data_IF_422374879496
#
_entry.id   IF_422374879496
#
_cell.length_a   1.000
_cell.length_b   1.000
_cell.length_c   1.000
_cell.angle_alpha   90.00
_cell.angle_beta   90.00
_cell.angle_gamma   90.00
#
_symmetry.space_group_name_H-M   'P 1'
#
loop_
_entity.id
_entity.type
_entity.pdbx_description
1 polymer ?
#
# COMPACT_ATOMS: atom_id res chain seq x y z
N UNK A 1 -0.01 15.94 13.75
CA UNK A 1 0.19 14.48 14.21
C UNK A 1 0.99 13.66 15.08
N UNK A 2 0.05 12.60 15.75
CA UNK A 2 0.92 12.25 17.03
C UNK A 2 1.45 11.36 16.42
N UNK A 3 3.26 11.12 16.47
CA UNK A 3 3.80 9.94 16.30
C UNK A 3 4.32 9.29 17.94
N UNK A 4 3.46 7.85 17.73
CA UNK A 4 3.97 7.10 19.30
C UNK A 4 5.32 6.35 18.58
N UNK A 5 5.82 6.26 20.03
CA UNK A 5 7.16 5.38 19.53
C UNK A 5 7.18 4.22 20.59
N UNK A 6 7.07 3.07 20.04
CA UNK A 6 6.72 1.85 21.11
C UNK A 6 8.54 0.67 20.57
N UNK A 7 8.95 1.15 21.86
CA UNK A 7 9.76 -0.20 21.56
C UNK A 7 9.21 -1.74 21.86
N UNK A 8 9.76 -2.39 20.58
CA UNK A 8 8.73 -3.74 20.46
C UNK A 8 9.84 -4.84 21.39
N UNK A 9 9.79 -6.05 21.75
CA UNK A 9 10.64 -7.30 21.94
C UNK A 9 11.73 -7.54 21.82
N UNK A 10 12.29 -7.15 20.96
CA UNK A 10 13.73 -7.04 20.36
C UNK A 10 14.34 -5.83 20.51
N UNK A 11 14.09 -4.40 20.98
CA UNK A 11 14.18 -3.15 21.62
C UNK A 11 14.33 -1.94 20.22
N UNK A 12 13.46 -2.71 18.75
CA UNK A 12 13.97 -1.69 17.94
C UNK A 12 12.73 -0.74 18.04
N UNK A 13 12.76 0.84 17.95
CA UNK A 13 11.79 1.39 18.18
C UNK A 13 10.82 1.67 16.94
N UNK A 14 9.80 1.03 16.69
CA UNK A 14 8.88 1.35 15.69
C UNK A 14 7.89 2.59 16.32
N UNK A 15 7.76 3.23 15.23
CA UNK A 15 7.17 4.41 15.03
C UNK A 15 5.63 4.26 14.88
N UNK A 16 4.57 4.70 15.21
CA UNK A 16 3.27 4.70 14.81
C UNK A 16 2.44 5.88 14.40
N UNK A 17 1.89 5.90 13.51
CA UNK A 17 0.97 7.61 13.08
C UNK A 17 -0.45 7.09 12.79
N UNK A 18 -1.13 8.00 13.49
CA UNK A 18 -2.27 8.21 13.14
C UNK A 18 -2.88 8.24 12.28
N UNK A 19 -4.33 7.15 11.74
CA UNK A 19 -4.88 8.02 10.30
C UNK A 19 -5.63 8.60 10.37
N UNK A 20 -5.83 10.18 9.93
CA UNK A 20 -6.77 10.80 9.66
C UNK A 20 -7.11 11.23 10.79
N UNK A 21 -8.16 11.62 11.35
CA UNK A 21 -8.95 12.02 12.18
C UNK A 21 -9.32 10.94 12.76
N UNK A 22 -9.82 9.80 12.99
CA UNK A 22 -9.55 8.35 13.41
C UNK A 22 -9.18 8.19 14.60
N UNK A 23 -9.08 6.86 15.07
CA UNK A 23 -8.37 6.76 16.30
C UNK A 23 -7.54 5.68 16.23
N UNK A 24 -7.58 4.90 14.92
CA UNK A 24 -6.54 3.65 14.08
C UNK A 24 -5.38 4.19 13.84
N UNK A 25 -4.14 3.45 14.84
CA UNK A 25 -2.74 4.17 14.93
C UNK A 25 -1.85 2.62 13.75
N UNK A 26 -1.30 2.99 13.34
CA UNK A 26 -0.61 2.44 12.24
C UNK A 26 0.70 2.01 12.50
N UNK A 27 1.81 1.36 12.22
CA UNK A 27 3.36 1.36 12.11
C UNK A 27 3.71 2.19 10.84
N UNK A 28 4.45 3.19 10.96
CA UNK A 28 5.05 3.72 9.57
C UNK A 28 5.31 2.57 8.36
N UNK A 29 6.04 1.84 8.84
CA UNK A 29 6.22 0.83 7.75
C UNK A 29 5.26 -0.43 7.90
N UNK A 30 4.48 -0.67 6.68
CA UNK A 30 3.62 -1.86 7.16
C UNK A 30 3.72 -3.20 5.78
N UNK A 31 2.86 -3.88 5.84
CA UNK A 31 2.83 -4.66 4.73
C UNK A 31 1.60 -4.68 3.91
N UNK A 32 2.33 -4.51 2.39
CA UNK A 32 1.49 -4.89 1.74
C UNK A 32 1.39 -6.08 0.95
N UNK A 33 0.12 -6.76 1.10
CA UNK A 33 -0.45 -8.30 1.02
C UNK A 33 -0.53 -8.14 -0.62
N UNK A 34 -0.48 -7.75 -1.56
CA UNK A 34 -0.58 -8.13 -2.94
C UNK A 34 -0.14 -9.07 -3.57
N UNK A 35 1.29 -9.20 -2.82
CA UNK A 35 2.52 -10.45 -3.70
C UNK A 35 1.89 -11.67 -3.01
N UNK A 36 1.00 -11.80 -1.91
CA UNK A 36 0.16 -13.32 -1.41
C UNK A 36 -0.59 -13.69 -1.98
N UNK A 37 -1.37 -12.95 -2.73
CA UNK A 37 -2.71 -13.19 -3.64
C UNK A 37 -1.95 -14.10 -4.93
N UNK A 38 -0.70 -14.44 -5.36
CA UNK A 38 -0.54 -15.26 -6.27
C UNK A 38 -1.03 -14.93 -7.81
N UNK A 39 -0.48 -15.36 -8.50
CA UNK A 39 -1.07 -15.27 -10.11
C UNK A 39 -2.91 -15.00 -9.99
N UNK A 40 -3.37 -13.97 -10.62
CA UNK A 40 -4.84 -13.79 -10.16
C UNK A 40 -5.29 -13.67 -12.51
N UNK A 41 -6.52 -12.95 -12.39
CA UNK A 41 -7.46 -12.84 -13.32
C UNK A 41 -8.05 -11.75 -12.98
N UNK A 42 -7.75 -10.52 -13.66
CA UNK A 42 -9.10 -9.28 -13.58
C UNK A 42 -9.76 -8.84 -15.20
N UNK A 43 -10.97 -9.38 -15.30
CA UNK A 43 -11.16 -8.89 -16.40
C UNK A 43 -10.98 -9.39 -17.33
N UNK A 44 -10.40 -10.73 -17.55
CA UNK A 44 -9.86 -11.74 -18.46
C UNK A 44 -8.35 -11.48 -18.81
N UNK A 45 -7.75 -10.65 -17.85
CA UNK A 45 -5.92 -9.78 -17.98
C UNK A 45 -6.10 -10.17 -16.50
N UNK A 46 -4.51 -10.75 -16.64
CA UNK A 46 -3.27 -11.78 -15.64
C UNK A 46 -2.90 -10.17 -14.87
N UNK A 47 -3.29 -10.82 -14.06
CA UNK A 47 -2.75 -9.62 -12.33
C UNK A 47 -2.55 -10.18 -10.96
N UNK A 48 -1.36 -10.49 -10.96
CA UNK A 48 -0.74 -10.79 -9.78
C UNK A 48 0.86 -10.83 -9.57
N UNK A 49 1.15 -12.28 -9.09
CA UNK A 49 2.84 -11.88 -8.87
C UNK A 49 2.69 -13.48 -8.86
N UNK A 50 3.99 -14.12 -9.65
CA UNK A 50 4.31 -15.38 -9.41
C UNK A 50 4.85 -15.98 -7.96
N UNK A 51 5.28 -17.43 -8.19
CA UNK A 51 6.10 -17.77 -7.32
C UNK A 51 6.37 -17.09 -5.72
N UNK A 52 4.58 -17.80 -5.03
CA UNK A 52 4.17 -17.46 -3.95
C UNK A 52 4.31 -18.95 -3.21
N UNK A 53 5.11 -18.61 -2.30
CA UNK A 53 5.23 -19.68 -1.30
C UNK A 53 4.64 -19.06 0.53
N UNK A 54 3.79 -19.75 0.88
CA UNK A 54 2.91 -19.40 2.02
C UNK A 54 4.09 -19.70 3.24
N UNK A 55 4.97 -20.54 3.39
CA UNK A 55 5.75 -20.76 4.30
C UNK A 55 6.58 -19.60 4.53
N UNK A 56 7.12 -19.22 3.47
CA UNK A 56 8.20 -18.15 3.81
C UNK A 56 7.81 -16.70 3.73
N UNK A 57 6.57 -16.44 3.20
CA UNK A 57 5.50 -15.20 3.57
C UNK A 57 5.03 -15.60 5.04
N UNK A 58 4.59 -16.79 6.23
CA UNK A 58 4.29 -16.72 7.15
C UNK A 58 5.76 -16.40 7.84
N UNK A 59 6.46 -16.95 7.71
CA UNK A 59 8.04 -16.05 8.18
C UNK A 59 8.02 -15.09 8.46
N UNK A 60 7.77 -14.27 7.22
CA UNK A 60 8.29 -12.83 7.12
C UNK A 60 7.17 -12.06 7.79
N UNK A 61 5.99 -12.62 7.75
CA UNK A 61 4.82 -11.74 8.28
C UNK A 61 5.15 -11.83 9.97
N UNK A 62 5.31 -12.92 10.60
CA UNK A 62 6.00 -13.30 11.79
C UNK A 62 7.12 -12.59 12.11
N UNK A 63 7.87 -12.47 11.86
CA UNK A 63 9.32 -11.40 11.74
C UNK A 63 9.03 -9.96 11.80
N UNK A 64 8.12 -10.05 10.82
CA UNK A 64 7.28 -8.01 10.60
C UNK A 64 6.87 -7.94 12.15
N UNK A 65 5.76 -8.98 12.74
CA UNK A 65 5.46 -8.34 14.06
C UNK A 65 5.94 -8.36 15.21
N UNK A 66 7.17 -8.90 15.04
CA UNK A 66 8.08 -9.64 16.60
C UNK A 66 8.67 -7.95 16.36
N UNK A 67 9.00 -7.34 14.77
CA UNK A 67 9.48 -6.28 14.71
C UNK A 67 8.53 -4.74 14.67
N UNK A 68 7.22 -4.87 15.26
CA UNK A 68 6.58 -4.07 15.68
C UNK A 68 5.60 -3.41 14.43
N UNK A 69 5.60 -4.57 13.47
CA UNK A 69 4.59 -4.14 12.03
C UNK A 69 3.32 -4.27 13.12
N UNK A 70 2.21 -3.63 12.73
CA UNK A 70 0.55 -3.75 13.29
C UNK A 70 -0.34 -3.71 12.37
N UNK A 71 0.27 -3.63 10.60
CA UNK A 71 -0.82 -3.07 9.77
C UNK A 71 -0.51 -3.73 8.58
N UNK A 72 -1.60 -4.09 7.92
CA UNK A 72 -1.12 -5.54 7.03
C UNK A 72 -2.76 -4.60 5.98
N UNK A 73 -1.83 -4.77 4.54
CA UNK A 73 -3.11 -3.90 3.59
C UNK A 73 -3.38 -4.80 2.70
N UNK A 74 -4.40 -5.30 2.45
CA UNK A 74 -4.89 -6.21 1.57
C UNK A 74 -6.29 -6.04 0.89
N UNK A 75 -6.96 -6.50 -0.36
CA UNK A 75 -8.23 -6.42 -1.40
C UNK A 75 -8.59 -8.02 -1.86
N UNK A 76 -9.82 -7.45 -1.56
CA UNK A 76 -10.54 -8.65 -2.06
C UNK A 76 -10.05 -9.77 -3.53
N UNK A 77 -10.23 -8.01 -4.62
CA UNK A 77 -9.26 -9.13 -5.73
C UNK A 77 -7.64 -9.57 -5.35
N UNK A 78 -7.03 -9.66 -4.75
CA UNK A 78 -5.63 -9.91 -4.17
C UNK A 78 -5.97 -11.50 -4.28
N UNK A 79 -5.30 -12.55 -5.32
CA UNK A 79 -5.91 -13.92 -5.81
C UNK A 79 -7.61 -14.36 -5.53
N UNK A 80 -8.65 -13.23 -5.61
CA UNK A 80 -9.89 -13.32 -5.37
C UNK A 80 -10.17 -13.65 -3.52
N UNK A 81 -9.41 -12.85 -2.95
CA UNK A 81 -9.54 -13.41 -1.37
C UNK A 81 -8.30 -14.16 -0.94
N UNK A 82 -7.72 -14.49 -1.63
CA UNK A 82 -6.46 -15.79 -1.24
C UNK A 82 -5.79 -14.88 -0.50
N UNK A 83 -5.39 -13.76 -0.50
CA UNK A 83 -4.11 -12.72 0.33
C UNK A 83 -5.42 -12.71 1.29
N UNK A 84 -6.35 -12.46 1.86
CA UNK A 84 -7.24 -12.17 3.24
C UNK A 84 -7.14 -13.43 3.85
N UNK A 85 -7.42 -14.72 2.93
CA UNK A 85 -7.70 -16.38 3.55
C UNK A 85 -6.18 -16.85 4.50
N UNK A 86 -5.28 -16.24 3.38
CA UNK A 86 -3.89 -16.81 4.02
C UNK A 86 -3.54 -16.07 4.96
N UNK A 87 -3.62 -14.53 4.83
CA UNK A 87 -3.62 -13.67 6.16
C UNK A 87 -3.86 -14.00 7.41
N UNK A 88 -5.39 -14.08 7.37
CA UNK A 88 -6.05 -14.87 8.69
C UNK A 88 -5.31 -16.31 9.21
N UNK A 89 -5.06 -17.38 8.05
CA UNK A 89 -4.20 -18.50 8.56
C UNK A 89 -3.24 -18.17 9.27
N UNK A 90 -2.03 -17.35 8.70
CA UNK A 90 -1.06 -17.03 9.40
C UNK A 90 -1.12 -15.95 10.87
N UNK A 91 -2.13 -15.31 11.05
CA UNK A 91 -2.17 -14.48 12.21
C UNK A 91 -3.02 -15.41 13.52
N UNK A 92 -3.93 -16.34 12.61
CA UNK A 92 -4.56 -16.62 13.65
C UNK A 92 -5.57 -16.57 14.42
N UNK A 93 -5.70 -16.64 16.26
CA UNK A 93 -6.67 -15.84 16.62
C UNK A 93 -5.86 -14.57 17.34
N UNK A 94 -4.65 -13.88 17.08
CA UNK A 94 -4.12 -13.11 16.87
C UNK A 94 -5.11 -12.01 15.96
N UNK A 95 -5.76 -12.70 14.95
CA UNK A 95 -5.85 -11.20 13.94
C UNK A 95 -6.31 -10.09 14.39
N UNK A 96 -7.26 -10.02 15.49
CA UNK A 96 -7.73 -9.03 15.69
C UNK A 96 -6.73 -8.43 17.21
N UNK A 97 -5.74 -7.87 16.81
CA UNK A 97 -4.56 -7.56 17.44
C UNK A 97 -4.10 -6.82 16.41
N UNK A 98 -4.54 -6.61 15.32
CA UNK A 98 -3.85 -6.10 14.02
C UNK A 98 -4.96 -5.20 13.32
N UNK A 99 -4.53 -4.47 12.98
CA UNK A 99 -5.10 -3.36 11.57
C UNK A 99 -5.27 -4.00 10.83
N UNK A 100 -6.18 -3.84 9.90
CA UNK A 100 -6.34 -4.80 8.60
C UNK A 100 -7.12 -3.86 8.12
N UNK A 101 -6.59 -3.44 6.86
CA UNK A 101 -7.10 -2.91 5.49
C UNK A 101 -7.46 -3.62 4.63
N UNK A 102 -8.68 -3.63 3.30
CA UNK A 102 -8.83 -4.13 2.49
C UNK A 102 -10.07 -3.59 1.87
N UNK A 103 -10.18 -4.35 0.69
CA UNK A 103 -10.80 -2.66 -0.53
C UNK A 103 -11.84 -3.24 -1.28
N UNK A 104 -12.82 -2.68 -1.97
CA UNK A 104 -13.90 -3.05 -2.97
C UNK A 104 -13.63 -2.11 -4.22
N UNK A 105 -13.47 -2.76 -5.27
CA UNK A 105 -13.45 -1.60 -6.41
C UNK A 105 -13.63 -3.03 -8.04
N UNK A 106 -12.20 -3.77 -7.85
CA UNK A 106 -11.56 -4.65 -8.88
C UNK A 106 -12.35 -5.74 -9.44
N UNK A 107 -12.84 -6.14 -8.39
CA UNK A 107 -13.59 -7.48 -8.89
C UNK A 107 -15.45 -7.52 -8.79
N UNK A 108 -16.21 -7.19 -9.87
CA UNK A 108 -17.49 -6.73 -9.87
C UNK A 108 -18.42 -8.02 -9.63
N UNK A 109 -17.69 -9.64 -9.66
CA UNK A 109 -18.48 -10.82 -9.87
C UNK A 109 -19.49 -10.44 -10.87
N UNK A 110 -20.81 -10.54 -10.73
CA UNK A 110 -22.29 -10.80 -11.89
C UNK A 110 -22.73 -9.19 -11.33
N UNK A 111 -21.82 -8.37 -10.68
CA UNK A 111 -22.28 -7.06 -10.94
C UNK A 111 -22.36 -6.43 -11.98
N UNK A 112 -23.06 -5.33 -12.97
CA UNK A 112 -23.51 -4.47 -13.68
C UNK A 112 -21.68 -3.31 -13.51
N UNK A 113 -21.24 -3.30 -12.09
CA UNK A 113 -20.39 -2.11 -10.97
C UNK A 113 -20.01 -3.14 -10.30
N UNK A 114 -18.72 -3.08 -9.93
CA UNK A 114 -18.09 -2.99 -8.69
C UNK A 114 -18.39 -2.38 -7.31
N UNK A 115 -18.87 -0.82 -7.69
CA UNK A 115 -19.81 -0.03 -6.82
C UNK A 115 -21.15 -0.16 -6.95
N UNK A 116 -21.75 -1.13 -7.20
CA UNK A 116 -23.48 -1.69 -7.26
C UNK A 116 -23.63 -1.89 -5.33
N UNK A 117 -24.68 -0.99 -4.46
CA UNK A 117 -24.60 -1.30 -3.50
C UNK A 117 -24.84 -2.72 -2.50
N UNK A 118 -25.77 -3.15 -3.23
CA UNK A 118 -25.51 -4.98 -3.27
C UNK A 118 -24.24 -5.31 -2.64
N UNK A 119 -23.76 -4.81 -3.64
CA UNK A 119 -22.42 -5.77 -4.16
C UNK A 119 -21.40 -5.48 -3.28
N UNK A 120 -21.04 -4.34 -3.14
CA UNK A 120 -20.19 -3.67 -1.80
C UNK A 120 -20.82 -4.52 -0.52
N UNK A 121 -21.63 -4.37 -0.54
CA UNK A 121 -22.05 -5.23 0.90
C UNK A 121 -21.76 -6.58 1.25
N UNK A 122 -22.03 -7.46 0.15
CA UNK A 122 -21.48 -8.54 0.28
C UNK A 122 -19.84 -9.06 0.09
N UNK A 123 -19.43 -8.08 -0.70
CA UNK A 123 -17.83 -8.53 -0.86
C UNK A 123 -17.15 -7.51 0.67
N UNK A 124 -17.74 -6.46 1.36
CA UNK A 124 -17.55 -6.52 2.45
C UNK A 124 -17.41 -7.89 3.32
N UNK A 125 -18.91 -8.12 3.44
CA UNK A 125 -19.18 -9.36 4.40
C UNK A 125 -18.08 -10.53 3.57
N UNK A 126 -17.93 -11.17 2.95
CA UNK A 126 -17.02 -12.08 2.27
C UNK A 126 -15.71 -12.05 2.70
N UNK A 127 -15.37 -10.66 2.53
CA UNK A 127 -13.96 -10.23 3.15
C UNK A 127 -13.92 -10.32 4.77
N UNK A 128 -15.09 -10.61 5.53
CA UNK A 128 -14.85 -10.37 7.07
C UNK A 128 -15.32 -12.15 7.42
N UNK A 129 -15.54 -12.68 6.09
CA UNK A 129 -15.46 -14.29 6.45
C UNK A 129 -13.79 -14.65 6.25
N UNK A 130 -13.15 -14.20 5.35
CA UNK A 130 -11.87 -14.80 4.35
C UNK A 130 -10.94 -14.15 5.91
N UNK A 131 -11.08 -13.03 6.41
CA UNK A 131 -10.28 -12.57 7.67
C UNK A 131 -10.69 -13.22 8.90
N UNK A 132 -11.99 -14.05 9.32
CA UNK A 132 -12.49 -14.88 10.22
C UNK A 132 -12.30 -13.27 11.16
N UNK A 133 -13.22 -12.04 10.62
CA UNK A 133 -13.07 -10.86 11.95
C UNK A 133 -14.43 -10.64 11.78
N UNK A 134 -14.83 -9.90 12.86
CA UNK A 134 -16.69 -9.25 12.80
C UNK A 134 -16.58 -7.81 12.44
N UNK A 135 -15.28 -6.95 12.04
CA UNK A 135 -15.06 -6.22 11.75
C UNK A 135 -13.32 -5.58 10.86
N UNK A 136 -13.63 -4.92 9.83
CA UNK A 136 -12.69 -4.53 9.20
C UNK A 136 -11.93 -3.35 9.37
N UNK A 137 -10.61 -2.88 10.02
CA UNK A 137 -10.39 -1.33 10.68
C UNK A 137 -10.47 -0.82 9.45
N UNK A 138 -10.10 -0.48 8.27
CA UNK A 138 -10.12 0.60 7.18
C UNK A 138 -10.13 -0.30 5.75
N UNK A 139 -11.84 0.51 5.16
CA UNK A 139 -12.38 -0.46 4.16
C UNK A 139 -12.15 1.01 3.01
N UNK A 140 -11.49 0.80 1.83
CA UNK A 140 -11.41 0.98 0.90
C UNK A 140 -12.20 0.90 -0.47
N UNK A 141 -12.64 2.13 -1.09
CA UNK A 141 -13.09 2.34 -2.28
C UNK A 141 -11.53 1.93 -3.10
N UNK A 142 -11.30 1.17 -4.44
CA UNK A 142 -9.82 0.40 -4.45
C UNK A 142 -9.50 1.54 -5.56
N UNK A 143 -10.42 2.25 -6.39
CA UNK A 143 -9.98 3.10 -7.72
C UNK A 143 -11.42 4.23 -7.69
N UNK A 144 -11.05 5.44 -8.41
CA UNK A 144 -11.97 6.40 -8.40
C UNK A 144 -13.07 6.56 -9.65
N UNK A 145 -12.97 5.26 -9.96
CA UNK A 145 -14.09 4.95 -11.52
C UNK A 145 -15.52 4.49 -10.48
N UNK A 146 -16.78 5.42 -10.57
CA UNK A 146 -17.67 5.13 -10.43
C UNK A 146 -18.85 4.84 -11.18
N UNK A 147 -18.41 4.35 -12.19
CA UNK A 147 -19.31 4.41 -13.40
C UNK A 147 -19.76 5.67 -14.49
N UNK A 148 -20.52 5.31 -15.10
CA UNK A 148 -20.45 6.65 -16.66
C UNK A 148 -21.46 7.49 -16.00
N UNK A 149 -20.79 8.68 -15.78
CA UNK A 149 -21.00 10.20 -14.65
C UNK A 149 -21.00 9.54 -13.29
N UNK A 150 -20.62 8.98 -12.92
CA UNK A 150 -20.51 8.75 -11.35
C UNK A 150 -21.96 7.96 -10.88
N UNK A 151 -22.53 7.44 -11.43
CA UNK A 151 -23.59 6.58 -11.20
C UNK A 151 -24.34 5.89 -10.02
N UNK A 152 -22.68 5.18 -9.72
CA UNK A 152 -22.93 4.86 -8.42
C UNK A 152 -22.55 5.61 -7.24
N UNK A 153 -21.99 6.83 -7.20
CA UNK A 153 -21.04 7.32 -6.20
C UNK A 153 -21.54 7.24 -4.90
N UNK A 154 -22.57 8.15 -4.82
CA UNK A 154 -23.90 8.49 -3.92
C UNK A 154 -24.62 7.36 -3.25
N UNK A 155 -24.57 6.27 -3.97
CA UNK A 155 -25.12 5.08 -3.54
C UNK A 155 -24.18 4.43 -2.80
N UNK A 156 -23.12 4.32 -3.71
CA UNK A 156 -21.66 3.43 -2.68
C UNK A 156 -21.57 3.90 -1.31
N UNK A 157 -21.62 5.34 -1.55
CA UNK A 157 -20.55 6.34 -0.13
C UNK A 157 -21.87 5.99 1.27
N UNK A 158 -23.28 5.85 0.78
CA UNK A 158 -23.95 5.85 2.08
C UNK A 158 -23.77 3.93 2.12
N UNK A 159 -23.68 2.89 1.49
CA UNK A 159 -23.20 1.62 1.64
C UNK A 159 -22.29 1.95 2.62
N UNK A 160 -20.86 2.46 2.25
CA UNK A 160 -20.23 2.32 3.33
C UNK A 160 -20.24 2.88 4.37
N UNK A 161 -21.04 4.39 4.44
CA UNK A 161 -21.55 5.02 5.96
C UNK A 161 -22.42 3.90 6.88
N UNK A 162 -22.81 2.83 6.34
CA UNK A 162 -24.37 1.77 6.80
C UNK A 162 -23.36 1.28 7.04
N UNK A 163 -22.64 0.66 6.84
CA UNK A 163 -21.76 -0.57 7.26
C UNK A 163 -20.41 0.17 8.10
N UNK A 164 -20.01 0.89 8.70
CA UNK A 164 -19.77 1.88 9.46
C UNK A 164 -20.34 2.28 10.79
N UNK A 165 -21.79 2.21 10.71
CA UNK A 165 -22.81 2.45 11.88
C UNK A 165 -23.19 0.97 11.96
N UNK A 166 -23.22 0.14 11.20
CA UNK A 166 -23.25 -1.30 11.92
C UNK A 166 -22.08 -2.10 12.45
N UNK A 167 -21.19 -1.36 12.38
CA UNK A 167 -19.65 -1.70 13.12
C UNK A 167 -18.55 -2.66 12.57
N UNK A 168 -19.57 -2.68 10.93
CA UNK A 168 -19.08 -3.83 9.97
C UNK A 168 -17.34 -3.46 9.66
N UNK A 169 -16.86 -2.00 9.60
CA UNK A 169 -15.99 -0.85 8.85
C UNK A 169 -15.81 -0.53 10.07
N UNK A 170 -14.51 0.36 10.71
CA UNK A 170 -14.16 1.23 11.32
C UNK A 170 -14.15 2.80 10.70
N UNK A 171 -12.96 2.60 9.77
CA UNK A 171 -12.60 4.13 9.03
C UNK A 171 -12.62 3.67 7.09
N UNK A 172 -13.41 5.15 6.52
CA UNK A 172 -13.75 4.72 5.02
C UNK A 172 -12.11 5.38 4.60
N UNK A 173 -11.67 4.36 3.27
CA UNK A 173 -10.40 4.94 2.49
C UNK A 173 -10.81 5.24 1.08
N UNK A 174 -10.34 6.05 0.09
CA UNK A 174 -10.19 6.04 -0.78
C UNK A 174 -8.88 5.56 -1.45
N UNK A 175 -8.83 4.92 -2.51
CA UNK A 175 -7.41 4.50 -3.16
C UNK A 175 -8.11 5.25 -4.85
N UNK A 176 -6.91 6.07 -5.66
CA UNK A 176 -6.77 6.16 -6.73
C UNK A 176 -5.37 6.30 -7.48
N UNK A 177 -5.15 6.22 -8.47
CA UNK A 177 -3.95 7.28 -9.48
C UNK A 177 -4.09 8.89 -9.70
N UNK A 178 -5.27 9.02 -9.99
CA UNK A 178 -5.68 10.39 -10.41
C UNK A 178 -5.75 11.46 -9.64
N UNK A 179 -5.24 12.55 -9.66
CA UNK A 179 -5.35 13.73 -8.92
C UNK A 179 -6.87 13.95 -9.13
N UNK A 180 -7.48 13.81 -10.34
CA UNK A 180 -8.92 14.50 -10.41
C UNK A 180 -10.02 13.46 -9.58
N UNK A 181 -9.57 12.38 -9.56
CA UNK A 181 -10.14 11.20 -8.98
C UNK A 181 -10.18 11.41 -7.41
N UNK A 182 -9.50 11.90 -6.41
CA UNK A 182 -9.32 12.22 -4.86
C UNK A 182 -10.32 13.32 -4.87
N UNK A 183 -9.88 14.57 -6.75
CA UNK A 183 -10.54 15.83 -6.02
C UNK A 183 -11.78 15.81 -6.22
N UNK A 184 -12.65 14.99 -6.91
CA UNK A 184 -14.07 14.71 -7.34
C UNK A 184 -14.62 14.19 -5.83
N UNK A 185 -13.38 13.00 -5.53
CA UNK A 185 -14.93 12.02 -4.86
C UNK A 185 -14.31 12.53 -2.60
N UNK A 186 -13.40 13.57 -2.75
CA UNK A 186 -13.16 13.59 -1.36
C UNK A 186 -13.82 14.55 -0.25
N UNK A 187 -14.99 15.23 -1.34
CA UNK A 187 -15.93 16.17 -0.79
C UNK A 187 -17.52 15.21 -0.36
N UNK A 188 -17.47 14.39 -1.20
CA UNK A 188 -18.54 13.04 -0.86
C UNK A 188 -18.02 11.62 0.25
N UNK A 189 -17.19 11.46 0.12
CA UNK A 189 -16.67 9.98 0.67
C UNK A 189 -16.31 10.36 2.20
N UNK A 190 -15.42 11.87 2.16
CA UNK A 190 -15.05 12.23 3.30
C UNK A 190 -14.19 11.07 4.19
N UNK A 191 -12.81 10.71 3.42
CA UNK A 191 -12.37 9.41 3.61
C UNK A 191 -11.35 9.82 5.07
N UNK A 192 -10.84 9.27 5.99
CA UNK A 192 -9.58 9.25 6.77
C UNK A 192 -8.76 9.03 5.70
N UNK A 193 -8.25 8.84 5.02
CA UNK A 193 -7.37 7.77 4.77
C UNK A 193 -6.99 7.69 3.40
N UNK A 194 -6.46 8.14 2.37
CA UNK A 194 -6.25 8.63 0.91
C UNK A 194 -4.83 7.52 0.36
N UNK A 195 -5.16 6.15 -0.56
CA UNK A 195 -4.05 5.67 -0.73
C UNK A 195 -3.46 5.59 -2.10
N UNK A 196 -2.49 6.05 -3.05
CA UNK A 196 -2.15 5.86 -4.08
C UNK A 196 -0.48 5.38 -4.18
N UNK A 197 -0.16 5.03 -5.64
CA UNK A 197 1.13 4.88 -5.55
C UNK A 197 2.20 5.76 -5.87
N UNK A 198 3.27 5.96 -4.81
CA UNK A 198 4.46 7.11 -4.48
C UNK A 198 5.34 6.67 -4.11
N UNK A 199 6.83 7.20 -4.65
CA UNK A 199 7.98 6.77 -4.43
C UNK A 199 8.92 7.55 -5.17
N UNK A 200 10.06 7.59 -4.85
CA UNK A 200 11.10 9.19 -5.32
C UNK A 200 10.98 9.40 -7.03
N UNK A 201 10.54 8.43 -7.90
CA UNK A 201 10.78 7.71 -9.15
C UNK A 201 9.87 8.73 -9.79
N UNK A 202 8.68 8.81 -8.73
CA UNK A 202 6.96 8.86 -9.34
C UNK A 202 6.52 9.29 -7.45
N UNK A 203 6.10 10.64 -7.36
CA UNK A 203 5.63 11.02 -6.04
C UNK A 203 4.44 11.25 -6.34
N UNK A 204 3.86 11.00 -7.48
CA UNK A 204 2.56 11.29 -7.41
C UNK A 204 1.96 12.34 -6.81
N UNK A 205 0.47 12.39 -5.84
CA UNK A 205 -0.52 12.87 -5.50
C UNK A 205 0.51 13.80 -4.05
N UNK A 206 1.70 13.08 -4.01
CA UNK A 206 3.14 13.71 -2.81
C UNK A 206 3.78 15.39 -3.58
N UNK A 207 3.35 15.69 -4.92
CA UNK A 207 3.69 16.62 -5.55
C UNK A 207 4.13 17.71 -4.86
N UNK A 208 5.00 18.98 -4.72
CA UNK A 208 4.85 19.85 -4.53
C UNK A 208 3.54 20.89 -4.96
N UNK A 209 2.51 21.70 -4.67
CA UNK A 209 1.62 21.99 -4.78
C UNK A 209 0.25 21.04 -5.79
N UNK A 210 0.68 20.00 -5.09
CA UNK A 210 -0.64 18.87 -5.79
C UNK A 210 -1.70 19.59 -4.94
N UNK A 211 -3.07 19.11 -6.16
CA UNK A 211 -4.16 19.65 -5.25
C UNK A 211 -5.23 18.70 -4.70
N UNK A 212 -4.65 17.10 -4.71
CA UNK A 212 -4.86 16.76 -3.58
C UNK A 212 -4.06 16.38 -2.60
N UNK A 213 -2.77 17.14 -2.36
CA UNK A 213 -1.95 17.44 -1.30
C UNK A 213 -2.64 18.69 -0.41
N UNK A 214 -3.39 19.62 -1.00
CA UNK A 214 -3.77 20.49 -0.34
C UNK A 214 -5.16 19.89 0.52
N UNK A 215 -5.72 19.37 -0.30
CA UNK A 215 -7.20 18.74 0.10
C UNK A 215 -6.71 17.59 1.69
N UNK A 216 -5.92 16.94 1.60
CA UNK A 216 -5.17 16.20 2.75
C UNK A 216 -5.08 16.96 3.73
N UNK A 217 -4.11 17.76 3.64
CA UNK A 217 -3.91 19.07 4.47
C UNK A 217 -4.74 19.68 5.24
N UNK A 218 -6.03 20.56 4.26
CA UNK A 218 -7.18 21.32 4.74
C UNK A 218 -8.35 20.11 5.55
N UNK A 219 -8.13 18.67 4.77
CA UNK A 219 -9.29 17.92 5.64
C UNK A 219 -8.55 17.25 6.75
N UNK A 220 -7.28 17.30 6.95
CA UNK A 220 -6.97 15.90 7.81
C UNK A 220 -6.55 14.51 7.64
N UNK A 221 -6.44 14.47 6.39
CA UNK A 221 -6.47 13.20 5.89
C UNK A 221 -5.39 12.56 5.61
N UNK A 222 -5.07 11.55 5.94
CA UNK A 222 -3.69 10.87 6.21
C UNK A 222 -3.39 9.97 4.52
N UNK A 223 -2.13 9.86 4.40
CA UNK A 223 -2.00 8.92 3.36
C UNK A 223 -1.00 7.76 3.42
N UNK A 224 -1.73 6.36 2.73
CA UNK A 224 -0.93 5.48 2.67
C UNK A 224 -0.40 5.08 1.16
N UNK A 225 0.95 4.96 1.37
CA UNK A 225 1.60 5.13 -0.26
C UNK A 225 2.37 3.81 -0.36
N UNK A 226 1.74 3.26 -1.53
CA UNK A 226 1.57 1.73 -2.16
C UNK A 226 2.95 1.87 -3.31
N UNK A 227 4.03 1.07 -3.28
CA UNK A 227 4.73 0.54 -3.95
C UNK A 227 5.77 1.73 -4.04
N UNK A 228 6.45 2.22 -2.44
CA UNK A 228 7.76 2.84 -2.02
C UNK A 228 8.81 2.43 -2.86
N UNK A 229 9.00 1.07 -3.02
CA UNK A 229 10.18 0.93 -3.49
C UNK A 229 10.45 0.54 -5.00
N UNK A 230 9.20 1.36 -5.82
CA UNK A 230 9.23 0.84 -7.16
C UNK A 230 9.17 -0.43 -7.87
N UNK A 231 8.46 -1.74 -7.06
CA UNK A 231 9.02 -2.82 -7.41
C UNK A 231 10.23 -3.87 -7.64
N UNK A 232 11.13 -3.08 -6.86
CA UNK A 232 13.00 -2.96 -6.53
C UNK A 232 13.17 -2.01 -7.59
N UNK A 233 12.93 -1.50 -8.24
CA UNK A 233 13.90 -0.38 -8.88
C UNK A 233 14.29 0.77 -8.30
N UNK A 234 14.20 1.16 -6.96
CA UNK A 234 14.49 2.06 -6.45
C UNK A 234 15.85 1.06 -5.39
N UNK A 235 15.91 0.03 -5.84
CA UNK A 235 17.18 -1.34 -5.12
C UNK A 235 18.24 -1.61 -6.04
N UNK A 236 18.33 -0.97 -7.31
CA UNK A 236 19.07 -0.95 -8.27
C UNK A 236 19.39 -2.56 -8.59
N UNK A 237 18.12 -3.10 -8.51
CA UNK A 237 18.16 -4.80 -8.61
C UNK A 237 18.24 -4.87 -10.55
N UNK A 238 17.89 -3.89 -11.24
CA UNK A 238 17.67 -4.25 -12.60
C UNK A 238 18.44 -3.44 -13.12
N UNK A 239 19.29 -4.32 -14.57
CA UNK A 239 20.39 -3.34 -15.39
C UNK A 239 19.72 -3.62 -16.68
N UNK A 240 19.90 -2.35 -17.07
CA UNK A 240 19.82 -2.35 -19.08
C UNK A 240 19.98 -3.02 -19.94
N UNK A 241 21.47 -3.48 -19.38
CA UNK A 241 22.40 -4.21 -20.37
C UNK A 241 21.83 -6.25 -20.42
N UNK A 242 20.78 -6.30 -18.74
CA UNK A 242 20.19 -7.29 -18.92
C UNK A 242 18.90 -7.06 -18.09
N UNK A 243 17.74 -6.68 -18.46
CA UNK A 243 16.35 -6.24 -18.33
C UNK A 243 15.96 -7.62 -17.70
N UNK A 244 15.24 -7.82 -16.73
CA UNK A 244 14.52 -8.80 -16.03
C UNK A 244 13.54 -9.61 -16.68
N UNK A 245 13.71 -10.94 -16.73
CA UNK A 245 12.53 -11.66 -17.42
C UNK A 245 11.45 -11.99 -16.49
N UNK A 246 10.21 -12.07 -16.76
CA UNK A 246 9.15 -11.79 -15.68
C UNK A 246 8.26 -13.45 -16.32
N UNK A 247 7.25 -14.00 -14.52
CA UNK A 247 6.97 -15.51 -15.71
C UNK A 247 5.60 -15.10 -16.27
N UNK A 248 4.69 -15.97 -17.11
CA UNK A 248 3.70 -15.34 -17.81
C UNK A 248 2.64 -15.04 -16.42
N UNK A 249 1.79 -14.08 -16.65
CA UNK A 249 0.44 -13.54 -15.82
C UNK A 249 1.61 -12.33 -14.68
N UNK A 250 2.59 -12.23 -14.63
CA UNK A 250 3.36 -11.35 -13.76
C UNK A 250 3.18 -10.20 -13.67
N UNK A 251 2.19 -9.34 -13.10
CA UNK A 251 2.09 -7.68 -12.94
C UNK A 251 3.54 -7.34 -13.84
N UNK A 252 4.33 -7.37 -13.63
CA UNK A 252 5.57 -6.45 -14.00
C UNK A 252 5.69 -6.77 -15.63
N UNK A 253 5.58 -8.38 -16.24
CA UNK A 253 6.25 -8.62 -17.43
C UNK A 253 5.84 -7.60 -18.97
N UNK A 254 4.87 -6.74 -18.84
CA UNK A 254 4.42 -5.80 -19.66
C UNK A 254 4.57 -4.31 -19.19
N UNK A 255 5.56 -3.84 -18.60
CA UNK A 255 5.77 -2.60 -17.93
C UNK A 255 6.94 -2.09 -18.43
N UNK A 256 6.91 -0.59 -19.19
CA UNK A 256 8.09 -0.23 -19.84
C UNK A 256 8.99 0.14 -18.87
N UNK A 257 8.58 0.33 -17.80
CA UNK A 257 9.67 0.72 -16.45
C UNK A 257 10.60 -0.31 -16.78
N UNK A 258 10.84 -1.28 -16.75
CA UNK A 258 11.61 -2.63 -16.73
C UNK A 258 12.53 -2.88 -18.24
N UNK A 259 12.02 -2.16 -19.39
CA UNK A 259 12.70 -2.40 -20.23
C UNK A 259 14.00 -1.55 -20.48
N UNK A 260 14.74 -2.23 -21.36
CA UNK A 260 16.15 -1.34 -21.19
C UNK A 260 16.52 -0.17 -21.34
N UNK A 261 15.03 0.53 -22.06
CA UNK A 261 15.61 1.95 -22.60
C UNK A 261 15.63 2.87 -20.91
N UNK A 262 13.96 2.24 -20.33
CA UNK A 262 14.11 2.93 -19.32
C UNK A 262 14.73 2.53 -17.62
N UNK A 263 15.63 1.40 -17.90
CA UNK A 263 16.78 1.32 -17.02
C UNK A 263 17.95 1.92 -17.29
N UNK A 264 18.00 2.21 -18.57
CA UNK A 264 19.38 3.03 -18.24
C UNK A 264 19.10 3.98 -18.35
N UNK A 265 17.87 5.32 -18.25
CA UNK A 265 17.54 6.33 -17.42
C UNK A 265 17.47 6.27 -16.59
N UNK A 266 17.63 5.18 -15.32
CA UNK A 266 17.31 4.99 -13.92
C UNK A 266 18.89 5.06 -13.57
N UNK A 267 19.57 3.85 -14.00
CA UNK A 267 21.00 3.70 -13.41
C UNK A 267 22.07 4.81 -12.65
N UNK A 268 21.93 5.89 -13.87
CA UNK A 268 22.67 6.94 -13.37
C UNK A 268 22.14 7.65 -11.82
N UNK A 269 20.60 7.57 -11.48
CA UNK A 269 20.10 8.46 -10.52
C UNK A 269 20.38 7.53 -9.42
N UNK A 270 20.23 5.56 -9.49
CA UNK A 270 20.61 4.68 -8.80
C UNK A 270 21.81 4.51 -8.56
N UNK A 271 22.83 5.07 -9.00
CA UNK A 271 24.01 4.72 -8.62
C UNK A 271 24.56 5.94 -7.62
N UNK A 272 23.81 7.38 -7.72
CA UNK A 272 24.04 8.71 -7.07
C UNK A 272 23.50 8.38 -5.56
N UNK A 273 22.49 7.52 -5.55
CA UNK A 273 21.46 6.93 -4.27
C UNK A 273 22.81 6.18 -3.61
N UNK A 274 23.22 5.28 -4.36
CA UNK A 274 23.77 4.22 -3.93
C UNK A 274 25.78 4.93 -3.13
N UNK A 275 26.19 5.45 -3.94
CA UNK A 275 27.50 6.51 -3.20
C UNK A 275 27.30 7.40 -2.16
N UNK A 276 26.12 7.70 -2.03
CA UNK A 276 25.40 8.63 -0.83
C UNK A 276 24.98 7.51 0.37
N UNK A 277 24.53 6.72 0.20
CA UNK A 277 23.50 5.97 0.89
C UNK A 277 24.09 4.35 1.32
N UNK A 278 24.65 4.38 0.18
CA UNK A 278 25.36 2.30 0.56
C UNK A 278 24.72 1.28 -0.37
N UNK A 279 25.82 0.52 -0.80
CA UNK A 279 24.78 -0.24 -2.09
C UNK A 279 23.95 -1.23 -1.58
N UNK A 280 23.61 -1.68 -0.47
CA UNK A 280 23.13 -2.52 0.20
C UNK A 280 21.72 -2.40 -0.15
N UNK A 281 20.55 -3.51 -0.13
CA UNK A 281 18.94 -3.13 -0.37
C UNK A 281 18.74 -3.07 0.83
N UNK A 282 19.33 -3.36 2.19
CA UNK A 282 18.94 -2.30 3.25
C UNK A 282 19.12 -0.80 3.13
N UNK A 283 20.29 -0.41 2.76
CA UNK A 283 19.96 0.78 2.67
C UNK A 283 19.61 1.54 2.04
N UNK A 284 19.33 1.19 0.56
CA UNK A 284 18.48 1.89 -0.41
C UNK A 284 17.24 1.65 -0.40
N UNK A 285 16.72 0.74 0.77
CA UNK A 285 15.45 0.47 1.29
C UNK A 285 15.28 1.41 2.22
N UNK A 286 15.65 1.73 2.90
CA UNK A 286 15.66 3.02 3.80
C UNK A 286 15.87 4.20 3.24
N UNK A 287 16.74 4.41 2.70
CA UNK A 287 16.53 5.80 1.56
C UNK A 287 15.09 6.21 0.79
N UNK A 288 14.32 5.11 0.14
CA UNK A 288 12.92 4.74 -0.46
C UNK A 288 11.75 4.75 0.42
N UNK A 289 11.90 4.35 1.39
CA UNK A 289 10.99 4.30 2.84
C UNK A 289 10.93 5.66 3.48
N UNK A 290 11.74 5.69 3.82
CA UNK A 290 11.95 7.34 4.75
C UNK A 290 11.69 8.42 4.04
N UNK A 291 12.16 8.23 2.77
CA UNK A 291 12.08 9.41 1.83
C UNK A 291 10.04 9.81 2.05
N UNK A 292 9.26 9.08 1.65
CA UNK A 292 8.15 9.22 1.48
C UNK A 292 7.50 9.14 3.14
N UNK A 293 8.14 9.06 4.12
CA UNK A 293 7.75 8.89 5.60
C UNK A 293 8.23 10.46 6.14
N UNK A 294 8.99 11.25 5.62
CA UNK A 294 9.38 12.70 5.68
C UNK A 294 8.17 13.64 5.65
N UNK A 295 7.12 13.37 4.32
CA UNK A 295 5.78 13.86 4.14
C UNK A 295 4.84 13.84 5.49
N UNK A 296 4.69 15.13 6.01
CA UNK A 296 3.81 14.99 7.18
C UNK A 296 2.44 14.17 6.90
N UNK A 297 1.60 14.20 6.01
CA UNK A 297 0.96 13.60 5.13
C UNK A 297 0.47 12.05 5.55
N UNK A 298 1.87 11.55 5.32
CA UNK A 298 2.04 9.89 5.12
C UNK A 298 1.87 9.18 6.02
N UNK A 299 0.96 8.45 6.59
CA UNK A 299 0.70 8.17 7.61
C UNK A 299 1.85 6.34 8.13
N UNK A 300 1.62 5.65 6.35
CA UNK A 300 2.56 4.95 6.35
C UNK A 300 2.93 4.66 4.96
N UNK A 301 3.97 3.72 4.86
CA UNK A 301 4.20 2.88 3.70
C UNK A 301 3.80 1.21 3.63
N UNK A 302 3.66 1.12 2.75
CA UNK A 302 3.10 -0.28 2.55
C UNK A 302 4.39 -1.12 1.40
N UNK A 303 5.41 -1.35 1.54
CA UNK A 303 5.88 -1.81 0.70
C UNK A 303 5.54 -3.15 0.74
N UNK A 304 5.76 -4.10 -0.87
CA UNK A 304 5.58 -5.60 -1.16
C UNK A 304 6.79 -6.85 -0.34
N UNK A 305 5.84 -7.98 -0.45
CA UNK A 305 7.19 -8.91 0.18
C UNK A 305 6.53 -10.18 -0.33
N UNK A 306 8.09 -10.95 -0.63
CA UNK A 306 7.37 -12.43 -0.68
C UNK A 306 8.39 -13.22 0.27
N UNK A 307 9.34 -13.28 1.17
CA UNK A 307 10.12 -13.61 1.67
C UNK A 307 10.50 -13.13 2.92
N UNK A 308 11.18 -13.69 3.64
CA UNK A 308 11.68 -13.11 4.95
C UNK A 308 13.01 -11.58 4.61
N UNK A 309 13.66 -12.14 3.75
CA UNK A 309 14.86 -11.08 3.21
C UNK A 309 14.33 -9.94 2.63
N UNK A 310 13.29 -9.70 2.10
CA UNK A 310 12.64 -8.24 1.75
C UNK A 310 12.47 -7.97 2.94
N UNK A 311 11.55 -8.10 3.59
CA UNK A 311 11.07 -7.63 5.21
C UNK A 311 11.76 -7.34 5.83
N UNK A 312 12.86 -8.00 5.89
CA UNK A 312 14.17 -7.44 7.12
C UNK A 312 14.65 -6.29 6.07
N UNK A 313 15.11 -6.41 4.89
CA UNK A 313 14.95 -4.70 4.53
C UNK A 313 14.18 -4.08 4.22
N UNK A 314 13.06 -4.18 4.53
CA UNK A 314 12.03 -3.04 4.57
C UNK A 314 11.86 -2.23 5.96
N UNK A 315 12.73 -3.29 6.67
CA UNK A 315 12.55 -2.65 8.28
C UNK A 315 13.77 -2.54 8.50
N UNK A 316 14.84 -2.38 7.82
CA UNK A 316 16.01 -2.20 8.80
C UNK A 316 16.75 -0.66 8.80
N UNK A 317 16.01 0.00 8.48
CA UNK A 317 15.74 1.43 8.46
C UNK A 317 14.57 2.61 9.09
N UNK A 318 13.33 1.53 9.81
CA UNK A 318 12.86 2.18 10.69
C UNK A 318 13.05 2.84 12.03
N UNK A 319 14.08 2.99 12.45
CA UNK A 319 14.51 4.05 13.53
C UNK A 319 16.09 4.88 13.09
N UNK A 320 15.99 4.56 11.72
CA UNK A 320 16.90 5.93 11.19
C UNK A 320 16.50 6.36 9.93
N UNK A 321 15.38 7.88 11.01
CA UNK A 321 15.02 8.77 9.65
C UNK A 321 15.82 9.56 8.77
N UNK A 322 15.10 9.74 7.67
CA UNK A 322 16.24 11.19 6.77
C UNK A 322 16.56 12.16 7.14
N UNK A 323 17.51 12.74 7.17
CA UNK A 323 17.81 14.39 7.33
C UNK A 323 17.35 14.93 6.34
N UNK A 324 16.83 16.38 6.78
CA UNK A 324 16.52 17.60 5.51
C UNK A 324 17.67 17.34 4.36
N UNK A 325 18.82 17.22 4.20
CA UNK A 325 19.55 17.30 3.38
C UNK A 325 19.78 15.81 2.81
N UNK A 326 19.29 14.99 3.09
CA UNK A 326 19.01 13.44 2.85
C UNK A 326 17.51 12.97 1.72
N UNK A 327 17.29 13.61 2.27
CA UNK A 327 15.36 14.03 1.59
C UNK A 327 15.45 14.98 0.69
N UNK A 328 16.22 16.19 0.72
CA UNK A 328 16.63 17.27 -0.34
C UNK A 328 17.37 16.17 -1.52
N UNK A 329 18.77 15.35 -1.36
CA UNK A 329 19.19 15.40 -2.36
C UNK A 329 19.07 13.96 -2.54
N UNK A 330 17.88 13.31 -2.45
CA UNK A 330 17.07 12.22 -3.03
C UNK A 330 16.17 13.24 -3.73
N UNK A 331 15.52 13.66 -3.72
CA UNK A 331 14.34 15.04 -4.58
C UNK A 331 15.48 15.18 -5.76
N UNK A 332 16.39 16.31 -5.59
CA UNK A 332 17.08 16.43 -6.49
C UNK A 332 17.91 15.44 -7.36
N UNK A 333 18.05 13.86 -7.09
CA UNK A 333 18.18 13.17 -8.23
C UNK A 333 17.44 12.95 -9.03
N UNK A 334 15.65 12.76 -8.81
CA UNK A 334 14.92 12.38 -9.07
C UNK A 334 13.94 12.89 -10.05
N UNK A 335 14.44 14.71 -9.93
CA UNK A 335 13.75 15.96 -10.43
C UNK A 335 13.93 16.04 -12.04
#
# INVERSE_FOLDING_TARGET
>A
MFVLTIRNKIGVAMKYRKLGNSDVSVSEISLGCWTMGGLNWVNGTPNGWANVDEKEISEAINYAIDHGVNHFDNADVYGNGKAERMLSRILGKRTNNFVIATKIGWFPGTAEHAYEPKHIRHQCEQSLVNLKRDYIDLYYFHHGDFGENDKYLDDAVEVMYKLKEEGKIRIIGQSAYKHEDFVKVIPKVKPDVLQSRSNAIDEGVLKDNSPTRKLMEQNNISFVAFGPIAQGLMLGKYHSGNPPQFEPGDHRANQERFKSDSLAQLEPKIEKLKNKFGPSNQELSRAALQYLLFYKQVGCVIPGFRNLDQVKSNLSGVDNPLTEDEFNFIKEVFA
#
